data_IF_262757666971
#
_entry.id   IF_262757666971
#
_cell.length_a   1.000
_cell.length_b   1.000
_cell.length_c   1.000
_cell.angle_alpha   90.00
_cell.angle_beta   90.00
_cell.angle_gamma   90.00
#
_symmetry.space_group_name_H-M   'P 1'
#
loop_
_entity.id
_entity.type
_entity.pdbx_description
1 polymer ?
#
# COMPACT_ATOMS: atom_id res chain seq x y z
N UNK A 1 -4.62 1.16 -3.96
CA UNK A 1 -3.33 1.96 -4.59
C UNK A 1 -2.53 0.54 -4.22
N UNK A 2 -1.85 0.53 -5.25
CA UNK A 2 -1.09 -0.41 -5.85
C UNK A 2 0.25 0.49 -6.52
N UNK A 3 1.50 0.36 -5.93
CA UNK A 3 2.79 0.66 -6.54
C UNK A 3 2.74 0.37 -7.51
N UNK A 4 3.40 0.80 -8.90
CA UNK A 4 4.27 0.02 -9.88
C UNK A 4 4.90 1.08 -10.18
N UNK A 5 6.09 0.48 -10.72
CA UNK A 5 7.41 0.98 -10.81
C UNK A 5 7.48 0.52 -12.28
N UNK A 6 8.02 2.20 -13.02
CA UNK A 6 8.71 1.72 -14.12
C UNK A 6 9.80 1.30 -14.42
N UNK A 7 10.36 0.45 -15.02
CA UNK A 7 11.20 -0.60 -15.23
C UNK A 7 12.49 0.87 -16.60
N UNK A 8 11.54 1.67 -17.33
CA UNK A 8 12.65 2.46 -17.96
C UNK A 8 12.81 3.70 -17.11
N UNK A 9 12.51 4.52 -16.61
CA UNK A 9 12.49 5.41 -15.52
C UNK A 9 12.46 5.51 -13.96
N UNK A 10 12.11 4.36 -13.30
CA UNK A 10 12.48 3.94 -11.66
C UNK A 10 11.48 5.01 -11.29
N UNK A 11 10.40 5.78 -12.26
CA UNK A 11 9.48 6.36 -11.45
C UNK A 11 8.34 5.70 -10.79
N UNK A 12 8.36 5.50 -9.67
CA UNK A 12 7.13 4.90 -8.67
C UNK A 12 5.67 5.80 -8.72
N UNK A 13 5.00 5.11 -9.62
CA UNK A 13 3.31 5.53 -9.58
C UNK A 13 2.38 4.93 -8.75
N UNK A 14 1.44 5.84 -8.20
CA UNK A 14 0.18 5.29 -7.79
C UNK A 14 -0.68 5.28 -8.78
N UNK A 15 -1.25 3.54 -8.43
CA UNK A 15 -2.12 3.35 -9.80
C UNK A 15 -3.59 3.06 -9.04
N UNK A 16 -4.90 3.56 -9.19
CA UNK A 16 -6.19 3.09 -8.62
C UNK A 16 -6.54 1.40 -8.87
N UNK A 17 -5.46 0.76 -8.88
CA UNK A 17 -5.49 -0.74 -9.08
C UNK A 17 -5.90 -1.21 -7.94
N UNK A 18 -6.75 -1.84 -7.29
CA UNK A 18 -6.77 -2.61 -6.15
C UNK A 18 -6.72 -3.78 -6.08
N UNK A 19 -6.24 -4.49 -4.91
CA UNK A 19 -6.49 -5.76 -4.97
C UNK A 19 -7.49 -6.29 -4.84
N UNK A 20 -7.36 -8.13 -5.50
CA UNK A 20 -8.63 -8.58 -5.38
C UNK A 20 -9.58 -9.31 -4.65
N UNK A 21 -9.07 -8.71 -3.15
CA UNK A 21 -9.70 -8.67 -1.48
C UNK A 21 -9.81 -7.51 -1.50
N UNK A 22 -9.95 -6.40 -2.16
CA UNK A 22 -10.62 -5.11 -1.96
C UNK A 22 -11.91 -5.21 -2.43
N UNK A 23 -12.70 -5.14 -1.19
CA UNK A 23 -14.31 -4.48 -1.47
C UNK A 23 -14.47 -3.23 -1.51
N UNK A 24 -15.17 -2.76 -2.44
CA UNK A 24 -15.54 -1.40 -3.28
C UNK A 24 -16.68 -0.75 -2.22
N UNK A 25 -17.54 -1.65 -2.04
CA UNK A 25 -18.74 -1.09 -1.08
C UNK A 25 -18.26 -0.76 0.29
N UNK A 26 -17.93 -1.61 0.83
CA UNK A 26 -16.87 -1.58 2.21
C UNK A 26 -15.73 -0.70 2.62
N UNK A 27 -15.60 0.00 1.48
CA UNK A 27 -14.05 0.74 0.90
C UNK A 27 -12.87 -0.62 2.00
N UNK A 28 -13.01 -1.50 2.36
CA UNK A 28 -12.55 -2.23 3.35
C UNK A 28 -11.66 -3.39 2.40
N UNK A 29 -10.75 -4.51 3.36
CA UNK A 29 -10.71 -5.74 2.77
C UNK A 29 -11.19 -6.86 3.30
N UNK A 30 -11.74 -6.73 2.17
CA UNK A 30 -12.75 -8.92 2.80
C UNK A 30 -12.07 -9.54 3.71
N UNK A 31 -10.36 -10.31 3.74
CA UNK A 31 -9.74 -10.82 4.48
C UNK A 31 -8.35 -10.49 4.36
N UNK A 32 -8.69 -9.19 5.40
CA UNK A 32 -7.50 -8.65 6.03
C UNK A 32 -6.60 -9.24 7.21
N UNK A 33 -7.19 -10.44 8.05
CA UNK A 33 -5.98 -11.34 8.55
C UNK A 33 -4.89 -12.41 7.90
N UNK A 34 -5.76 -12.30 7.05
CA UNK A 34 -5.43 -13.64 5.46
C UNK A 34 -4.56 -12.93 4.69
N UNK A 35 -4.55 -11.49 4.44
CA UNK A 35 -4.18 -10.65 3.11
C UNK A 35 -3.04 -11.23 2.83
N UNK A 36 -1.41 -11.11 3.80
CA UNK A 36 -0.41 -11.54 3.34
C UNK A 36 -0.36 -12.79 2.69
N UNK A 37 -1.06 -13.83 2.95
CA UNK A 37 -0.87 -15.17 2.29
C UNK A 37 -1.90 -15.10 1.01
N UNK A 38 -2.70 -14.76 0.93
CA UNK A 38 -3.62 -14.90 -0.11
C UNK A 38 -2.92 -13.53 -1.37
N UNK A 39 -2.34 -12.96 -0.98
CA UNK A 39 -2.08 -11.84 -1.96
C UNK A 39 -0.42 -11.33 -1.18
N UNK A 40 0.65 -12.15 -1.89
CA UNK A 40 1.75 -11.76 -1.73
C UNK A 40 1.92 -10.62 -1.85
N UNK A 41 2.03 -9.47 -2.89
CA UNK A 41 1.77 -8.43 -2.91
C UNK A 41 1.48 -7.23 -1.95
N UNK A 42 0.41 -7.54 -1.33
CA UNK A 42 -0.25 -7.14 -0.38
C UNK A 42 0.80 -6.00 0.75
N UNK A 43 0.81 -4.70 0.76
CA UNK A 43 1.72 -3.96 1.54
C UNK A 43 1.77 -4.22 2.95
N UNK A 44 2.67 -4.57 3.84
CA UNK A 44 2.61 -4.45 5.48
C UNK A 44 3.08 -3.25 5.50
N UNK A 45 2.44 -2.70 6.34
CA UNK A 45 2.45 -1.45 7.06
C UNK A 45 2.87 -1.68 8.39
N UNK A 46 3.59 -1.41 8.69
CA UNK A 46 4.46 -1.33 10.40
C UNK A 46 4.95 0.01 10.87
N UNK A 47 4.71 0.88 11.91
CA UNK A 47 5.19 1.94 12.34
C UNK A 47 6.60 1.81 11.72
N UNK A 48 7.76 0.87 12.67
CA UNK A 48 9.00 1.00 12.18
C UNK A 48 9.40 1.15 10.38
N UNK A 49 8.48 -0.22 9.45
CA UNK A 49 9.21 -0.19 7.95
C UNK A 49 8.31 1.35 7.31
N UNK A 50 7.59 2.18 7.96
CA UNK A 50 6.88 2.76 6.87
C UNK A 50 7.76 4.08 6.36
N UNK A 51 8.98 4.50 6.85
CA UNK A 51 10.33 5.53 6.72
C UNK A 51 10.79 4.73 5.43
N UNK A 52 10.75 3.61 5.46
CA UNK A 52 11.42 2.94 4.41
C UNK A 52 10.42 2.75 3.14
N UNK A 53 9.03 2.61 3.17
CA UNK A 53 8.29 3.29 2.20
C UNK A 53 8.26 4.40 2.17
N UNK A 54 9.05 4.66 1.22
CA UNK A 54 9.09 6.38 0.64
C UNK A 54 8.12 6.54 -0.38
N UNK A 55 7.67 5.73 -0.99
CA UNK A 55 6.48 6.02 -1.91
C UNK A 55 5.24 5.83 -1.83
N UNK A 56 5.33 5.85 0.06
CA UNK A 56 3.63 6.48 0.09
C UNK A 56 3.01 7.86 0.09
N UNK A 57 2.14 8.31 -0.28
CA UNK A 57 1.91 9.75 -0.83
C UNK A 57 1.59 10.32 0.75
N UNK A 58 1.87 12.01 0.09
CA UNK A 58 1.73 12.85 1.11
C UNK A 58 0.69 12.89 2.65
N UNK A 59 -0.41 12.04 2.62
CA UNK A 59 -2.21 12.34 3.08
C UNK A 59 -2.15 11.12 3.80
N UNK A 60 -0.90 9.99 3.73
CA UNK A 60 -0.70 8.63 4.06
C UNK A 60 -0.57 8.91 5.87
N UNK A 61 -1.36 8.23 6.91
CA UNK A 61 -1.39 8.53 7.85
C UNK A 61 -0.07 7.88 8.76
N UNK A 62 -0.28 6.65 8.51
CA UNK A 62 0.96 6.14 8.97
C UNK A 62 2.50 6.81 8.59
N UNK A 63 2.83 7.90 7.78
CA UNK A 63 3.80 8.26 7.29
C UNK A 63 3.95 9.73 7.92
N UNK A 64 2.76 10.20 8.23
CA UNK A 64 2.26 11.72 9.10
C UNK A 64 2.55 11.33 10.43
N UNK A 65 2.38 10.13 10.81
CA UNK A 65 2.89 10.02 12.59
C UNK A 65 4.33 9.42 12.68
N UNK A 66 4.88 8.88 11.80
CA UNK A 66 6.61 8.72 11.52
C UNK A 66 7.21 10.14 11.64
N UNK A 67 6.30 10.90 9.96
CA UNK A 67 7.11 12.41 10.46
C UNK A 67 6.74 13.57 11.26
N UNK A 68 6.09 12.84 12.53
CA UNK A 68 5.75 13.79 13.45
C UNK A 68 6.79 14.05 14.89
#
# INVERSE_FOLDING_TARGET
MIRFEDTKTGSVGATSVVCRLFEIESCRCSHYPERHQLVQDCVRLDADSVSDLSWLPNTCAYRLLDEG
#
